data_IF_143921703136
#
_entry.id   IF_143921703136
#
_cell.length_a   1.000
_cell.length_b   1.000
_cell.length_c   1.000
_cell.angle_alpha   90.00
_cell.angle_beta   90.00
_cell.angle_gamma   90.00
#
_symmetry.space_group_name_H-M   'P 1'
#
loop_
_entity.id
_entity.type
_entity.pdbx_description
1 polymer ?
#
# COMPACT_ATOMS: atom_id res chain seq x y z
N UNK A 1 -7.45 -3.98 2.92
CA UNK A 1 -6.17 -3.08 2.65
C UNK A 1 -6.48 -1.43 3.65
N UNK A 2 -5.91 -1.13 4.21
CA UNK A 2 -5.94 0.24 5.09
C UNK A 2 -5.25 1.33 4.30
N UNK A 3 -6.12 2.34 4.32
CA UNK A 3 -5.79 3.25 2.94
C UNK A 3 -6.10 4.64 4.04
N UNK A 4 -5.01 5.51 4.18
CA UNK A 4 -5.08 6.43 4.79
C UNK A 4 -4.61 7.70 4.02
N UNK A 5 -4.50 9.07 4.99
CA UNK A 5 -3.76 10.29 4.12
C UNK A 5 -3.35 10.32 5.63
N UNK A 6 -1.92 10.20 6.03
CA UNK A 6 -1.08 10.51 7.06
C UNK A 6 -1.05 12.20 7.34
N UNK A 7 -0.96 12.23 8.66
CA UNK A 7 -0.99 13.27 9.54
C UNK A 7 0.26 14.38 8.59
N UNK A 8 0.76 15.14 8.96
CA UNK A 8 1.42 16.38 8.70
C UNK A 8 2.66 16.23 9.15
N UNK A 9 3.23 16.02 9.93
CA UNK A 9 4.06 15.14 11.09
C UNK A 9 4.13 13.37 10.76
N UNK A 10 5.47 13.17 10.34
CA UNK A 10 5.14 11.73 9.78
C UNK A 10 6.43 11.22 10.05
N UNK A 11 6.72 11.56 11.26
CA UNK A 11 7.90 10.91 12.25
C UNK A 11 7.61 9.55 11.98
N UNK A 12 6.48 9.12 12.65
CA UNK A 12 6.09 7.40 12.87
C UNK A 12 6.35 6.72 11.49
N UNK A 13 6.08 7.47 10.28
CA UNK A 13 6.42 6.74 8.90
C UNK A 13 7.63 6.48 9.03
N UNK A 14 8.80 7.61 8.70
CA UNK A 14 9.97 7.45 8.98
C UNK A 14 10.70 6.44 10.06
N UNK A 15 10.14 6.27 11.20
CA UNK A 15 10.46 5.15 11.93
C UNK A 15 10.63 3.69 11.42
N UNK A 16 9.55 4.09 10.89
CA UNK A 16 8.82 2.21 10.57
C UNK A 16 9.69 1.25 9.15
N UNK A 17 9.42 3.25 8.13
CA UNK A 17 10.17 3.17 6.81
C UNK A 17 11.85 2.35 7.18
N UNK A 18 12.43 3.28 8.12
CA UNK A 18 13.48 3.26 8.51
C UNK A 18 14.65 1.50 9.20
N UNK A 19 13.59 1.13 9.79
CA UNK A 19 13.45 -0.14 10.73
C UNK A 19 13.31 -1.17 9.88
N UNK A 20 13.16 -1.48 8.86
CA UNK A 20 12.41 -2.51 8.17
C UNK A 20 13.76 -3.95 7.99
N UNK A 21 13.33 -5.04 9.30
CA UNK A 21 13.97 -6.12 8.64
C UNK A 21 13.28 -7.09 8.91
N UNK A 22 13.54 -8.34 7.71
CA UNK A 22 12.92 -9.19 7.56
C UNK A 22 11.93 -9.78 8.31
N UNK A 23 11.79 -10.85 9.52
CA UNK A 23 11.14 -10.70 10.90
C UNK A 23 10.67 -9.73 11.23
N UNK A 24 11.05 -8.61 11.73
CA UNK A 24 10.13 -7.48 12.25
C UNK A 24 9.15 -6.97 11.55
N UNK A 25 9.31 -7.05 9.93
CA UNK A 25 8.91 -6.56 8.82
C UNK A 25 7.29 -6.99 9.00
N UNK A 26 7.19 -7.69 9.05
CA UNK A 26 5.39 -8.28 9.20
C UNK A 26 4.84 -7.86 10.06
N UNK A 27 5.64 -8.16 11.36
CA UNK A 27 5.04 -7.95 12.68
C UNK A 27 5.13 -5.90 13.17
N UNK A 28 5.93 -5.36 12.25
CA UNK A 28 5.58 -4.34 12.72
C UNK A 28 4.70 -3.52 11.61
N UNK A 29 4.16 -4.09 10.23
CA UNK A 29 3.32 -3.68 9.41
C UNK A 29 1.78 -4.08 9.73
N UNK A 30 1.83 -5.24 10.40
CA UNK A 30 0.20 -5.41 11.63
C UNK A 30 0.16 -4.35 12.40
N UNK A 31 1.21 -4.55 13.43
CA UNK A 31 1.18 -3.41 14.30
C UNK A 31 0.18 -2.18 13.64
N UNK A 32 1.12 -1.41 12.71
CA UNK A 32 0.92 -0.44 11.86
C UNK A 32 -0.38 -0.14 11.47
N UNK A 33 -0.88 -1.45 10.45
CA UNK A 33 -2.21 -1.45 10.71
C UNK A 33 -3.22 -1.35 11.43
N UNK A 34 -3.03 -2.30 12.83
CA UNK A 34 -4.05 -2.11 14.00
C UNK A 34 -4.72 -0.55 14.60
N UNK A 35 -3.00 0.24 14.99
CA UNK A 35 -3.02 1.17 15.22
C UNK A 35 -4.08 2.23 14.27
N UNK A 36 -3.48 2.14 13.06
CA UNK A 36 -4.03 2.93 12.14
C UNK A 36 -5.30 2.83 11.70
N UNK A 37 -6.07 1.48 12.28
CA UNK A 37 -7.69 1.23 12.12
C UNK A 37 -7.97 1.49 13.36
N UNK A 38 -7.22 1.33 14.49
CA UNK A 38 -8.25 2.32 15.83
C UNK A 38 -8.29 3.46 15.73
N UNK A 39 -7.38 4.30 14.67
CA UNK A 39 -7.73 5.65 14.76
C UNK A 39 -8.38 6.54 13.68
N UNK A 40 -8.34 5.26 13.14
CA UNK A 40 -10.05 5.53 12.06
C UNK A 40 -11.36 5.19 12.65
N UNK A 41 -11.25 4.14 13.52
CA UNK A 41 -12.60 4.51 14.10
C UNK A 41 -12.99 5.51 15.24
N UNK A 42 -11.34 6.25 15.49
CA UNK A 42 -11.81 7.18 16.93
C UNK A 42 -11.87 8.43 16.37
N UNK A 43 -11.59 8.77 15.00
CA UNK A 43 -11.79 10.09 13.92
C UNK A 43 -10.59 10.63 14.47
N UNK A 44 -9.43 10.01 14.67
CA UNK A 44 -8.23 10.95 14.40
C UNK A 44 -7.91 10.74 13.42
N UNK A 45 -8.00 9.90 12.47
CA UNK A 45 -6.86 9.88 11.07
C UNK A 45 -8.43 9.76 10.32
N UNK A 46 -8.36 10.05 8.85
CA UNK A 46 -9.54 10.12 7.74
C UNK A 46 -9.16 8.62 7.04
N UNK A 47 -9.78 7.63 6.48
CA UNK A 47 -9.96 7.02 5.52
C UNK A 47 -9.89 7.62 4.43
N UNK A 48 -8.60 7.46 3.58
CA UNK A 48 -8.62 6.98 2.26
C UNK A 48 -9.76 7.17 0.69
N UNK A 49 -10.07 7.68 0.32
CA UNK A 49 -11.09 7.26 -1.16
C UNK A 49 -10.33 7.11 -1.71
N UNK A 50 -9.74 5.93 -2.26
CA UNK A 50 -8.78 5.15 -3.45
C UNK A 50 -9.39 5.26 -4.91
N UNK A 51 -11.05 5.61 -4.64
CA UNK A 51 -11.93 5.44 -6.15
C UNK A 51 -11.33 4.28 -6.89
N UNK A 52 -11.86 2.80 -5.55
CA UNK A 52 -11.97 1.43 -6.31
C UNK A 52 -12.99 0.73 -7.11
N UNK A 53 -12.12 0.52 -8.17
CA UNK A 53 -13.16 -0.01 -9.36
C UNK A 53 -12.69 -1.54 -9.52
N UNK A 54 -13.94 -2.54 -9.80
CA UNK A 54 -13.72 -3.88 -10.11
C UNK A 54 -13.94 -4.07 -10.97
N UNK A 55 -13.33 -4.74 -11.88
CA UNK A 55 -13.38 -5.38 -13.70
C UNK A 55 -13.22 -7.18 -13.31
N UNK A 56 -14.22 -7.56 -13.92
CA UNK A 56 -14.45 -9.12 -13.95
C UNK A 56 -15.12 -9.58 -15.74
N UNK A 57 -14.37 -10.40 -15.73
CA UNK A 57 -14.31 -11.38 -16.66
C UNK A 57 -14.01 -12.54 -16.72
N UNK A 58 -14.73 -13.87 -17.64
CA UNK A 58 -14.08 -15.16 -17.27
C UNK A 58 -13.05 -15.34 -17.09
N UNK A 59 -12.18 -15.65 -16.20
CA UNK A 59 -10.45 -16.29 -15.96
C UNK A 59 -9.87 -15.24 -15.71
N UNK A 60 -10.44 -14.06 -15.75
CA UNK A 60 -9.71 -12.83 -15.04
C UNK A 60 -10.08 -11.44 -13.94
N UNK A 61 -9.62 -10.95 -13.23
CA UNK A 61 -10.42 -10.29 -12.74
C UNK A 61 -9.16 -9.28 -12.36
N UNK A 62 -9.70 -7.76 -12.42
CA UNK A 62 -8.99 -6.75 -12.22
C UNK A 62 -9.51 -5.61 -11.26
N UNK A 63 -8.49 -5.03 -10.37
CA UNK A 63 -8.89 -3.96 -9.27
C UNK A 63 -7.69 -2.99 -9.55
N UNK A 64 -8.27 -2.02 -10.03
CA UNK A 64 -8.64 -0.58 -9.82
C UNK A 64 -8.12 0.53 -8.96
N UNK A 65 -7.14 1.02 -8.77
CA UNK A 65 -7.33 1.84 -7.29
C UNK A 65 -6.66 3.47 -7.78
N UNK A 66 -7.00 4.56 -7.21
CA UNK A 66 -6.14 5.60 -7.93
C UNK A 66 -6.10 6.45 -6.45
N UNK A 67 -4.65 6.29 -5.84
CA UNK A 67 -4.54 6.89 -4.52
C UNK A 67 -3.80 8.31 -5.26
N UNK A 68 -4.28 9.36 -4.31
CA UNK A 68 -4.12 10.64 -4.45
C UNK A 68 -2.85 10.66 -3.45
N UNK A 69 -1.60 11.92 -4.06
CA UNK A 69 -0.35 12.49 -3.86
C UNK A 69 -0.39 12.28 -1.99
N UNK A 70 0.43 11.94 -1.37
CA UNK A 70 -0.04 11.86 0.11
C UNK A 70 -0.48 10.61 0.67
N UNK A 71 -0.89 9.69 0.54
CA UNK A 71 -1.83 8.46 0.49
C UNK A 71 -0.81 7.06 0.96
N UNK A 72 -1.29 7.10 2.37
CA UNK A 72 -0.31 5.36 2.73
C UNK A 72 -1.49 4.45 2.62
N UNK A 73 -0.72 3.33 2.41
CA UNK A 73 -1.68 2.33 2.23
C UNK A 73 -1.05 0.88 2.55
N UNK A 74 -1.60 0.42 3.65
CA UNK A 74 -1.48 -1.10 4.23
C UNK A 74 -1.89 -2.14 3.47
N UNK A 75 -1.46 -3.16 3.05
CA UNK A 75 -1.75 -3.77 2.13
C UNK A 75 -2.16 -5.13 2.97
N UNK A 76 -3.57 -5.91 2.77
CA UNK A 76 -3.46 -7.30 3.29
C UNK A 76 -2.51 -8.12 3.13
N UNK A 77 -2.06 -9.44 3.50
CA UNK A 77 -1.17 -10.02 2.81
C UNK A 77 -1.98 -10.97 1.93
N UNK A 78 -1.34 -11.15 1.01
CA UNK A 78 -1.63 -11.49 -0.23
C UNK A 78 -1.39 -13.22 -0.05
N UNK A 79 -2.77 -14.06 -0.71
CA UNK A 79 -2.66 -15.21 -0.52
C UNK A 79 -1.79 -15.87 -1.83
N UNK A 80 -2.70 -15.39 -3.06
CA UNK A 80 -2.08 -15.81 -4.50
C UNK A 80 -1.28 -14.66 -4.92
N UNK A 81 -0.51 -15.23 -6.27
CA UNK A 81 0.53 -14.51 -6.90
C UNK A 81 -1.01 -14.05 -7.96
N UNK A 82 -0.17 -12.38 -7.97
CA UNK A 82 -0.61 -11.55 -8.98
C UNK A 82 0.19 -10.54 -9.42
N UNK A 83 -0.07 -9.66 -10.57
CA UNK A 83 0.56 -8.86 -11.03
C UNK A 83 -0.27 -7.37 -10.48
N UNK A 84 0.64 -6.41 -10.21
CA UNK A 84 0.41 -5.21 -10.10
C UNK A 84 1.05 -4.14 -10.95
N UNK A 85 0.29 -3.56 -11.86
CA UNK A 85 0.80 -2.04 -12.86
C UNK A 85 0.62 -0.99 -11.89
N UNK A 86 1.41 0.03 -12.18
CA UNK A 86 1.79 1.34 -11.67
C UNK A 86 1.90 2.08 -13.12
N UNK A 87 0.40 2.60 -13.23
CA UNK A 87 0.02 3.00 -14.18
C UNK A 87 0.69 4.49 -15.08
N UNK A 88 0.58 5.77 -13.41
CA UNK A 88 1.01 6.62 -13.71
C UNK A 88 0.93 6.88 -12.10
N UNK A 89 2.26 7.81 -11.92
CA UNK A 89 2.39 8.46 -10.49
C UNK A 89 3.96 7.80 -9.96
N UNK A 90 4.21 7.95 -8.84
CA UNK A 90 5.11 7.89 -7.59
C UNK A 90 5.03 7.02 -6.14
N UNK A 91 5.64 6.34 -5.86
CA UNK A 91 5.29 5.73 -4.96
C UNK A 91 6.71 5.13 -3.85
N UNK A 92 7.01 5.17 -2.55
CA UNK A 92 7.71 4.34 -2.22
C UNK A 92 7.55 3.49 -1.74
N UNK A 93 7.97 2.22 -1.61
CA UNK A 93 7.01 0.80 -1.01
C UNK A 93 8.32 0.47 0.02
N UNK A 94 7.57 0.03 1.17
CA UNK A 94 8.75 -0.62 2.18
C UNK A 94 8.13 -2.63 1.85
N UNK A 95 9.71 -3.01 2.02
CA UNK A 95 9.70 -4.41 2.04
C UNK A 95 10.43 -4.54 2.86
N UNK A 96 10.67 -6.47 3.23
CA UNK A 96 11.42 -7.06 3.47
C UNK A 96 12.94 -6.67 3.81
N UNK A 97 13.43 -6.34 2.27
CA UNK A 97 14.82 -5.90 1.72
C UNK A 97 14.80 -4.49 1.61
N UNK A 98 14.06 -3.15 2.65
CA UNK A 98 14.05 -2.11 2.66
C UNK A 98 13.19 -1.14 1.48
N UNK A 99 13.47 0.02 1.82
CA UNK A 99 12.80 0.72 0.48
C UNK A 99 13.09 1.04 -0.39
N UNK A 100 12.21 0.21 -1.49
CA UNK A 100 12.37 0.94 -2.83
C UNK A 100 11.12 1.70 -3.55
N UNK A 101 11.74 2.84 -4.46
CA UNK A 101 11.20 3.77 -5.23
C UNK A 101 10.61 3.00 -6.40
N UNK A 102 9.46 3.62 -6.65
CA UNK A 102 8.74 3.14 -8.22
C UNK A 102 8.09 4.55 -8.45
N UNK A 103 8.70 4.29 -10.13
CA UNK A 103 8.02 5.12 -10.70
C UNK A 103 7.42 4.25 -12.40
N UNK A 104 6.22 5.43 -12.23
CA UNK A 104 5.13 4.40 -12.97
C UNK A 104 5.67 5.10 -14.57
N UNK A 105 5.84 4.12 -15.87
CA UNK A 105 5.04 3.11 -15.87
C UNK A 105 5.59 2.08 -15.35
N UNK A 106 5.32 0.94 -14.29
CA UNK A 106 6.16 -0.06 -13.86
C UNK A 106 4.91 -1.58 -13.62
N UNK A 107 5.67 -2.70 -13.74
CA UNK A 107 4.52 -3.86 -13.83
C UNK A 107 5.86 -4.87 -12.57
N UNK A 108 4.75 -4.84 -11.77
CA UNK A 108 5.85 -6.38 -10.49
C UNK A 108 4.77 -7.27 -10.27
N UNK A 109 5.62 -8.35 -10.06
CA UNK A 109 4.58 -9.82 -9.56
C UNK A 109 4.63 -10.02 -8.00
N UNK A 110 3.51 -9.73 -7.65
CA UNK A 110 3.45 -10.00 -6.25
C UNK A 110 3.29 -11.36 -6.05
N UNK A 111 4.06 -12.02 -4.82
CA UNK A 111 4.02 -13.46 -4.52
C UNK A 111 3.37 -13.56 -3.26
N UNK A 112 2.74 -14.60 -3.15
CA UNK A 112 1.59 -14.91 -1.51
C UNK A 112 2.68 -15.00 -0.83
N UNK A 113 2.32 -14.38 0.32
CA UNK A 113 2.78 -14.00 1.94
C UNK A 113 3.15 -12.69 2.20
N UNK A 114 2.87 -11.83 0.68
CA UNK A 114 3.52 -10.47 0.40
C UNK A 114 3.08 -9.37 1.73
N UNK A 115 2.84 -8.65 2.24
CA UNK A 115 2.37 -7.33 2.78
C UNK A 115 3.09 -5.95 2.75
N UNK A 116 2.74 -5.08 1.79
CA UNK A 116 3.24 -3.95 1.77
C UNK A 116 2.57 -2.86 2.31
N UNK A 117 3.77 -1.98 2.75
CA UNK A 117 3.36 -0.57 2.99
C UNK A 117 3.36 0.17 1.87
N UNK A 118 3.33 1.29 1.00
CA UNK A 118 3.08 2.06 0.58
C UNK A 118 2.66 3.51 0.48
N UNK A 119 3.64 4.94 0.17
CA UNK A 119 3.34 6.28 0.54
C UNK A 119 3.53 6.34 -0.96
N UNK A 120 2.09 7.20 -1.20
CA UNK A 120 2.26 7.74 -2.62
C UNK A 120 2.51 9.06 -2.80
N UNK A 121 3.60 9.66 -3.64
CA UNK A 121 4.23 10.91 -3.56
C UNK A 121 3.23 11.93 -4.68
N UNK A 122 3.16 11.44 -5.63
CA UNK A 122 1.83 11.90 -6.60
C UNK A 122 0.56 11.22 -7.10
N UNK A 123 -0.24 11.69 -7.21
CA UNK A 123 -1.65 11.33 -7.82
C UNK A 123 -1.26 9.82 -8.94
N UNK A 124 -1.45 8.57 -8.16
CA UNK A 124 -1.26 7.57 -8.97
C UNK A 124 -2.59 6.48 -9.24
N UNK A 125 -1.98 6.14 -10.72
CA UNK A 125 -3.28 4.74 -11.08
C UNK A 125 -2.66 3.70 -10.86
N UNK A 126 -3.62 2.60 -10.10
CA UNK A 126 -2.80 1.32 -9.99
C UNK A 126 -2.99 0.56 -10.26
N UNK A 127 -2.98 -0.72 -10.61
CA UNK A 127 -4.41 -1.81 -11.31
C UNK A 127 -3.41 -3.32 -10.69
N UNK A 128 -4.71 -3.96 -10.37
CA UNK A 128 -4.05 -5.48 -9.81
C UNK A 128 -5.13 -6.52 -10.82
N UNK A 129 -3.73 -7.61 -10.83
CA UNK A 129 -4.56 -8.13 -12.20
C UNK A 129 -4.65 -10.01 -11.27
N UNK A 130 -5.47 -10.36 -11.31
CA UNK A 130 -5.83 -11.68 -10.50
C UNK A 130 -6.61 -13.00 -11.63
#
# INVERSE_FOLDING_TARGET
>A
MTDIIPPENTEFLIHIMSGAHKQSYISSALSLQNELEQKIESGEIEKADTGLLNHFSPGVYLREFSPKAGTLVVSKMHRTEHFILFLTGSLSVLTENGIEHIKAPCIQRTMPGTKRVAYFHEDSTCMTIH
#
